data_IF_639636268511
#
_entry.id   IF_639636268511
#
_cell.length_a   1.000
_cell.length_b   1.000
_cell.length_c   1.000
_cell.angle_alpha   90.00
_cell.angle_beta   90.00
_cell.angle_gamma   90.00
#
_symmetry.space_group_name_H-M   'P 1'
#
loop_
_entity.id
_entity.type
_entity.pdbx_description
1 polymer ?
#
# COMPACT_ATOMS: atom_id res chain seq x y z
N UNK A 1 35.43 8.48 -24.52
CA UNK A 1 35.05 7.73 -23.95
C UNK A 1 34.65 7.55 -22.07
N UNK A 2 35.67 7.87 -21.91
CA UNK A 2 35.77 7.92 -20.28
C UNK A 2 34.39 8.58 -19.69
N UNK A 3 33.93 9.79 -20.52
CA UNK A 3 32.27 10.35 -19.64
C UNK A 3 31.09 9.71 -20.12
N UNK A 4 31.04 8.49 -21.19
CA UNK A 4 30.17 7.83 -21.57
C UNK A 4 29.78 6.85 -21.12
N UNK A 5 31.19 6.06 -20.19
CA UNK A 5 30.83 4.83 -19.15
C UNK A 5 30.65 5.39 -17.68
N UNK A 6 30.79 6.56 -17.89
CA UNK A 6 30.43 7.53 -16.25
C UNK A 6 28.68 7.40 -16.57
N UNK A 7 28.25 7.92 -17.20
CA UNK A 7 26.74 8.11 -17.55
C UNK A 7 26.09 6.49 -17.55
N UNK A 8 26.73 5.38 -17.73
CA UNK A 8 25.86 4.73 -17.70
C UNK A 8 25.78 3.06 -16.68
N UNK A 9 26.99 4.29 -16.06
CA UNK A 9 27.35 3.20 -14.56
C UNK A 9 26.27 3.78 -14.13
N UNK A 10 26.12 5.38 -13.90
CA UNK A 10 24.98 5.86 -12.80
C UNK A 10 23.59 5.23 -13.16
N UNK A 11 23.40 5.08 -14.69
CA UNK A 11 22.01 5.03 -14.73
C UNK A 11 21.31 3.53 -14.52
N UNK A 12 21.91 2.51 -14.33
CA UNK A 12 22.02 1.05 -13.80
C UNK A 12 21.32 1.18 -11.89
N UNK A 13 22.57 1.71 -11.17
CA UNK A 13 22.16 2.46 -10.21
C UNK A 13 20.89 2.95 -10.11
N UNK A 14 20.64 4.12 -10.69
CA UNK A 14 19.70 5.16 -10.58
C UNK A 14 18.17 3.93 -11.02
N UNK A 15 18.34 3.35 -11.84
CA UNK A 15 17.36 2.09 -12.05
C UNK A 15 17.16 1.25 -10.80
N UNK A 16 17.85 0.58 -10.55
CA UNK A 16 17.63 -0.51 -9.06
C UNK A 16 17.23 0.36 -8.07
N UNK A 17 17.89 1.66 -7.81
CA UNK A 17 16.83 2.95 -6.71
C UNK A 17 15.80 3.42 -7.56
N UNK A 18 15.25 3.16 -8.33
CA UNK A 18 13.83 3.76 -9.00
C UNK A 18 12.80 2.30 -9.11
N UNK A 19 13.55 1.06 -9.29
CA UNK A 19 12.76 0.27 -8.85
C UNK A 19 12.42 -0.18 -7.14
N UNK A 20 13.32 -0.12 -6.81
CA UNK A 20 13.09 -0.22 -5.21
C UNK A 20 12.12 0.33 -4.49
N UNK A 21 12.63 1.67 -5.17
CA UNK A 21 11.60 3.11 -4.16
C UNK A 21 10.40 3.15 -4.73
N UNK A 22 10.05 2.72 -6.04
CA UNK A 22 8.21 2.76 -6.50
C UNK A 22 7.88 1.33 -5.99
N UNK A 23 8.01 0.30 -5.82
CA UNK A 23 8.00 -0.86 -5.20
C UNK A 23 7.65 -1.05 -3.94
N UNK A 24 8.40 0.08 -3.06
CA UNK A 24 8.38 0.12 -1.76
C UNK A 24 7.42 1.24 -1.48
N UNK A 25 6.95 2.16 -2.00
CA UNK A 25 6.53 3.01 -1.98
C UNK A 25 4.76 2.95 -2.18
N UNK A 26 4.59 2.13 -3.10
CA UNK A 26 3.55 1.56 -3.70
C UNK A 26 2.96 0.32 -2.77
N UNK A 27 3.48 -0.40 -2.56
CA UNK A 27 3.24 -1.35 -1.20
C UNK A 27 2.82 -0.70 -0.21
N UNK A 28 3.71 -0.46 0.57
CA UNK A 28 3.09 0.36 1.34
C UNK A 28 2.43 1.59 1.79
N UNK A 29 1.91 2.43 0.74
CA UNK A 29 0.69 2.99 0.21
C UNK A 29 -0.30 2.04 0.26
N UNK A 30 -0.94 1.18 -0.35
CA UNK A 30 -1.77 0.07 -0.61
C UNK A 30 -1.55 -0.62 0.87
N UNK A 31 -1.05 -0.19 1.22
CA UNK A 31 -0.92 -1.12 2.46
C UNK A 31 -1.82 -0.39 4.03
N UNK A 32 -1.05 0.62 3.77
CA UNK A 32 -1.39 2.04 4.62
C UNK A 32 -2.97 2.26 4.47
N UNK A 33 -3.91 2.22 2.91
CA UNK A 33 -5.04 2.32 2.74
C UNK A 33 -6.00 1.35 3.19
N UNK A 34 -5.34 -0.18 3.49
CA UNK A 34 -6.38 -0.73 4.28
C UNK A 34 -5.93 -1.43 5.04
N UNK A 35 -5.23 -1.05 6.54
CA UNK A 35 -4.73 -1.08 7.50
C UNK A 35 -5.02 -2.26 7.94
N UNK A 36 -6.79 -2.54 8.36
CA UNK A 36 -7.48 -3.66 8.45
C UNK A 36 -6.85 -5.01 7.85
N UNK A 37 -7.36 -4.67 6.30
CA UNK A 37 -6.56 -6.34 5.33
C UNK A 37 -5.07 -6.41 5.44
N UNK A 38 -4.36 -5.61 5.84
CA UNK A 38 -2.98 -6.00 6.46
C UNK A 38 -2.69 -7.12 7.54
N UNK A 39 -3.54 -6.61 8.83
CA UNK A 39 -4.01 -7.18 9.96
C UNK A 39 -4.33 -8.29 9.92
N UNK A 40 -5.19 -8.95 8.91
CA UNK A 40 -5.96 -9.79 8.83
C UNK A 40 -4.92 -10.83 8.28
N UNK A 41 -4.08 -10.24 7.06
CA UNK A 41 -3.20 -10.97 6.74
C UNK A 41 -1.52 -11.33 7.45
N UNK A 42 -1.62 -10.76 8.93
CA UNK A 42 -0.67 -10.88 9.78
C UNK A 42 -1.25 -12.06 10.49
N UNK A 43 -2.53 -12.02 10.66
CA UNK A 43 -3.19 -12.89 11.55
C UNK A 43 -3.02 -14.24 10.68
N UNK A 44 -3.65 -14.24 9.71
CA UNK A 44 -3.46 -15.27 8.49
C UNK A 44 -1.64 -16.44 9.08
N UNK A 45 -0.67 -15.43 8.78
CA UNK A 45 0.36 -15.66 9.21
C UNK A 45 0.71 -16.09 10.45
N UNK A 46 -0.01 -16.13 11.66
CA UNK A 46 0.48 -16.29 12.80
C UNK A 46 -0.47 -17.44 13.19
N UNK A 47 -1.71 -17.57 12.73
CA UNK A 47 -2.70 -18.69 12.16
C UNK A 47 -1.97 -19.98 12.04
N UNK A 48 -1.18 -19.89 10.69
CA UNK A 48 -0.59 -20.99 9.76
C UNK A 48 1.21 -21.30 10.84
N UNK A 49 1.64 -20.53 11.71
CA UNK A 49 2.53 -20.84 12.66
C UNK A 49 2.29 -21.82 13.71
N UNK A 50 0.71 -21.61 13.75
CA UNK A 50 0.17 -22.02 15.34
C UNK A 50 0.38 -21.04 16.66
N UNK A 51 0.24 -19.76 16.05
CA UNK A 51 0.82 -18.71 16.73
C UNK A 51 -0.45 -17.42 17.60
N UNK A 52 -1.47 -18.37 17.15
CA UNK A 52 -2.93 -17.67 17.60
C UNK A 52 -2.88 -16.73 18.29
N UNK A 53 -2.39 -17.53 19.21
CA UNK A 53 -2.62 -16.95 20.83
C UNK A 53 -2.04 -15.89 21.40
N UNK A 54 -0.71 -15.35 20.25
CA UNK A 54 -0.26 -13.61 19.86
C UNK A 54 -0.88 -13.05 19.07
N UNK A 55 -2.05 -13.23 18.72
CA UNK A 55 -2.85 -12.53 17.54
C UNK A 55 -3.99 -11.60 18.47
N UNK A 56 -3.17 -10.66 19.30
CA UNK A 56 -4.24 -9.50 19.93
C UNK A 56 -4.26 -9.05 18.64
N UNK A 57 -5.26 -8.31 18.48
CA UNK A 57 -5.90 -7.15 17.55
C UNK A 57 -5.36 -5.83 17.77
N UNK A 58 -4.63 -5.59 18.91
CA UNK A 58 -4.26 -3.91 18.91
C UNK A 58 -2.70 -4.24 18.61
N UNK A 59 -2.20 -5.69 18.89
CA UNK A 59 -0.82 -6.16 18.59
C UNK A 59 -0.50 -6.44 16.59
N UNK A 60 -1.15 -6.92 15.81
CA UNK A 60 -1.96 -7.32 14.83
C UNK A 60 -1.98 -6.20 13.60
N UNK A 61 -2.73 -4.95 14.55
CA UNK A 61 -3.23 -3.68 14.03
C UNK A 61 -2.06 -2.62 14.14
N UNK A 62 -1.59 -2.59 15.12
CA UNK A 62 0.08 -2.42 15.19
C UNK A 62 1.47 -2.26 14.77
N UNK A 63 1.20 -3.87 14.23
CA UNK A 63 2.38 -4.25 13.22
C UNK A 63 1.80 -4.28 12.02
N UNK A 64 0.56 -4.00 11.17
CA UNK A 64 -0.20 -3.85 10.29
C UNK A 64 0.42 -2.13 10.05
N UNK A 65 0.07 -1.11 11.14
CA UNK A 65 0.95 0.65 10.59
C UNK A 65 1.88 0.49 10.59
N UNK A 66 2.81 -0.42 11.71
CA UNK A 66 3.94 0.12 11.52
C UNK A 66 4.46 -0.83 9.94
N UNK A 67 4.44 -1.48 10.11
CA UNK A 67 4.97 -2.04 8.08
C UNK A 67 4.17 -1.24 7.47
N UNK A 68 3.62 -0.75 7.23
CA UNK A 68 3.40 0.06 5.78
C UNK A 68 3.56 1.14 6.08
N UNK A 69 3.80 2.19 7.41
CA UNK A 69 4.92 3.30 7.19
C UNK A 69 6.07 3.44 7.05
N UNK A 70 6.80 1.53 7.56
CA UNK A 70 8.14 1.75 6.96
C UNK A 70 8.30 1.29 5.72
N UNK A 71 7.52 0.77 4.98
CA UNK A 71 7.80 0.11 3.28
C UNK A 71 8.35 1.53 3.06
N UNK A 72 6.94 2.42 2.81
CA UNK A 72 6.18 3.36 2.37
C UNK A 72 7.08 4.96 2.60
N UNK A 73 7.88 4.77 3.99
CA UNK A 73 8.94 5.93 4.13
C UNK A 73 10.33 5.90 3.59
N UNK A 74 10.58 4.05 3.81
CA UNK A 74 11.90 2.93 3.14
C UNK A 74 11.91 3.34 1.41
N UNK A 75 10.86 3.44 1.22
CA UNK A 75 10.68 3.78 -0.51
C UNK A 75 10.66 5.26 -0.70
N UNK A 76 10.20 5.70 -0.13
CA UNK A 76 10.46 7.50 -0.61
C UNK A 76 11.81 8.06 -0.25
N UNK A 77 12.61 7.19 0.92
CA UNK A 77 14.00 7.57 1.12
C UNK A 77 14.81 7.42 0.01
N UNK A 78 14.37 6.15 -0.46
CA UNK A 78 15.33 5.48 -1.75
C UNK A 78 14.98 6.15 -2.66
N UNK A 79 13.59 6.37 -3.53
CA UNK A 79 13.00 8.00 -4.57
C UNK A 79 14.35 8.45 -4.15
N UNK A 80 14.25 9.44 -2.99
CA UNK A 80 14.67 10.65 -3.27
C UNK A 80 16.61 10.75 -3.01
N UNK A 81 17.07 9.46 -3.01
CA UNK A 81 18.19 9.25 -2.36
C UNK A 81 18.88 9.59 -1.12
N UNK A 82 17.87 9.72 -0.48
CA UNK A 82 18.23 10.11 0.68
C UNK A 82 18.99 9.02 1.88
N UNK A 83 20.28 10.06 2.69
CA UNK A 83 21.04 8.83 3.74
C UNK A 83 21.22 7.72 2.70
N UNK A 84 21.50 7.69 1.79
CA UNK A 84 21.79 6.27 0.89
C UNK A 84 22.53 5.44 1.62
N UNK A 85 23.50 5.33 2.40
CA UNK A 85 24.14 4.02 2.88
C UNK A 85 22.98 3.21 3.88
N UNK A 86 22.63 4.41 4.86
CA UNK A 86 21.56 3.72 6.09
C UNK A 86 20.37 3.08 5.07
N UNK A 87 19.84 3.76 4.31
CA UNK A 87 18.92 3.62 3.13
C UNK A 87 18.69 2.01 2.96
N UNK A 88 19.82 2.01 1.82
CA UNK A 88 20.12 1.11 1.36
C UNK A 88 20.47 -0.40 2.10
N UNK A 89 20.88 -0.22 3.20
CA UNK A 89 20.90 -1.35 4.05
C UNK A 89 19.91 -1.78 4.70
N UNK A 90 18.47 -0.89 5.24
CA UNK A 90 17.55 -0.99 5.57
C UNK A 90 16.35 -1.79 4.67
N UNK A 91 16.68 -1.41 3.29
CA UNK A 91 16.09 -2.00 2.21
C UNK A 91 16.48 -3.68 1.96
N UNK A 92 17.52 -3.82 2.02
CA UNK A 92 18.32 -5.33 1.64
C UNK A 92 18.02 -5.97 3.26
N UNK A 93 18.06 -5.23 4.49
CA UNK A 93 17.49 -6.07 5.99
C UNK A 93 16.22 -6.37 5.55
N UNK A 94 15.04 -5.64 5.04
CA UNK A 94 13.70 -5.78 4.90
C UNK A 94 13.58 -6.63 4.02
N UNK A 95 13.97 -6.66 2.43
CA UNK A 95 14.48 -8.03 1.75
C UNK A 95 15.08 -9.19 1.97
N UNK A 96 16.00 -9.40 3.43
CA UNK A 96 16.52 -10.54 3.63
C UNK A 96 15.32 -11.24 4.80
N UNK A 97 14.59 -10.44 5.21
CA UNK A 97 13.74 -11.16 6.21
C UNK A 97 12.24 -11.95 5.03
N UNK A 98 11.99 -10.64 4.10
CA UNK A 98 10.56 -10.97 3.65
C UNK A 98 11.25 -12.20 2.21
N UNK A 99 12.11 -12.46 1.37
CA UNK A 99 12.55 -12.77 0.30
C UNK A 99 12.29 -14.35 1.06
N UNK A 100 12.98 -15.27 2.12
CA UNK A 100 12.79 -15.92 2.92
C UNK A 100 11.44 -16.53 3.18
N UNK A 101 10.56 -15.52 3.96
CA UNK A 101 9.18 -15.90 3.84
C UNK A 101 8.41 -16.01 2.85
N UNK A 102 8.70 -15.75 1.68
CA UNK A 102 7.88 -15.65 0.33
C UNK A 102 8.23 -17.19 -0.62
N UNK A 103 9.22 -17.14 -0.40
CA UNK A 103 9.89 -18.73 -0.23
C UNK A 103 9.31 -19.65 0.16
N UNK A 104 8.92 -19.90 1.81
CA UNK A 104 8.07 -20.02 2.34
C UNK A 104 6.88 -20.69 2.25
N UNK A 105 6.26 -19.17 1.79
CA UNK A 105 4.70 -19.22 1.35
C UNK A 105 4.60 -20.04 -0.19
N UNK A 106 5.85 -19.89 -1.11
CA UNK A 106 5.66 -20.63 -2.25
C UNK A 106 5.53 -22.32 -2.39
N UNK A 107 6.87 -22.65 -1.62
CA UNK A 107 6.74 -23.77 -1.07
C UNK A 107 5.37 -24.66 -0.52
N UNK A 108 5.02 -24.56 0.69
CA UNK A 108 3.91 -24.81 1.49
C UNK A 108 2.46 -24.44 0.91
N UNK A 109 2.38 -23.23 0.26
CA UNK A 109 1.11 -22.55 0.36
C UNK A 109 0.15 -22.72 1.27
N UNK A 110 0.28 -22.31 2.60
CA UNK A 110 -0.48 -22.25 3.67
C UNK A 110 -1.51 -20.88 3.28
N UNK A 111 -1.45 -19.85 2.84
CA UNK A 111 -1.99 -18.63 2.35
C UNK A 111 -2.23 -18.71 0.49
N UNK A 112 -3.51 -18.02 0.56
CA UNK A 112 -3.22 -18.02 -1.17
C UNK A 112 -2.79 -16.76 -1.49
N UNK A 113 -2.14 -15.77 -0.88
CA UNK A 113 -1.29 -14.45 -1.55
C UNK A 113 -0.50 -14.23 -0.37
N UNK A 114 0.56 -13.31 -0.58
CA UNK A 114 1.09 -12.72 0.66
C UNK A 114 0.73 -11.12 0.89
N UNK A 115 -0.19 -10.82 0.79
CA UNK A 115 -0.62 -9.73 0.49
C UNK A 115 0.31 -8.60 0.29
N UNK A 116 1.36 -8.28 -0.61
CA UNK A 116 2.35 -7.77 -0.59
C UNK A 116 1.79 -6.37 -1.00
N UNK A 117 0.79 -6.40 -1.81
CA UNK A 117 0.18 -5.27 -2.51
C UNK A 117 -1.51 -5.36 -2.11
N UNK A 118 -1.40 -5.43 -1.35
CA UNK A 118 -3.06 -5.69 -0.36
C UNK A 118 -3.88 -6.29 -1.47
N UNK A 119 -5.11 -6.01 -1.54
CA UNK A 119 -6.19 -6.61 -3.02
C UNK A 119 -6.04 -5.58 -4.08
N UNK A 120 -5.23 -4.36 -4.39
CA UNK A 120 -4.95 -3.96 -5.09
C UNK A 120 -4.52 -4.63 -6.63
N UNK A 121 -3.52 -5.48 -6.05
CA UNK A 121 -2.78 -6.84 -6.85
C UNK A 121 -2.73 -7.90 -6.14
N UNK A 122 -3.18 -8.67 -6.50
CA UNK A 122 -3.53 -10.14 -6.24
C UNK A 122 -1.71 -10.83 -6.91
N UNK A 123 -0.99 -11.43 -6.65
CA UNK A 123 0.07 -12.16 -7.24
C UNK A 123 0.34 -13.46 -6.33
N UNK A 124 0.47 -14.57 -7.21
CA UNK A 124 0.77 -15.99 -6.96
C UNK A 124 1.68 -15.88 -5.93
N UNK A 125 1.90 -16.68 -5.11
CA UNK A 125 3.15 -17.14 -3.93
C UNK A 125 4.37 -16.70 -4.73
N UNK A 126 4.66 -17.69 -5.97
CA UNK A 126 5.92 -17.43 -6.83
C UNK A 126 6.27 -16.63 -7.47
N UNK A 127 5.29 -15.68 -7.78
CA UNK A 127 5.27 -14.53 -8.42
C UNK A 127 5.96 -13.32 -7.90
N UNK A 128 5.32 -13.87 -6.14
CA UNK A 128 6.20 -12.35 -5.11
C UNK A 128 7.14 -13.19 -4.67
N UNK A 129 7.55 -14.40 -4.60
CA UNK A 129 9.33 -14.77 -4.56
C UNK A 129 9.91 -14.22 -5.50
N UNK A 130 9.70 -14.48 -6.68
CA UNK A 130 10.97 -14.01 -7.61
C UNK A 130 11.12 -12.63 -7.79
N UNK A 131 9.89 -11.75 -7.62
CA UNK A 131 10.12 -10.56 -7.43
C UNK A 131 10.79 -10.04 -6.49
N UNK A 132 10.76 -10.80 -5.09
CA UNK A 132 11.49 -10.20 -4.12
C UNK A 132 13.50 -10.74 -4.17
N UNK A 133 13.00 -11.32 -5.39
CA UNK A 133 14.90 -12.33 -5.59
C UNK A 133 15.40 -11.43 -6.32
N UNK A 134 14.52 -10.78 -7.50
CA UNK A 134 14.56 -9.35 -8.39
C UNK A 134 15.32 -8.03 -7.46
N UNK A 135 13.97 -7.74 -6.53
CA UNK A 135 14.26 -6.25 -5.66
C UNK A 135 15.90 -6.59 -4.57
N UNK A 136 15.90 -8.26 -4.38
CA UNK A 136 16.99 -8.55 -3.26
C UNK A 136 18.17 -8.45 -4.02
N UNK A 137 18.82 -8.87 -5.03
CA UNK A 137 19.79 -8.33 -6.38
C UNK A 137 20.02 -7.08 -6.46
N UNK A 138 19.15 -6.31 -6.93
CA UNK A 138 19.14 -4.60 -6.79
C UNK A 138 19.27 -4.43 -5.88
N UNK A 139 18.57 -4.25 -4.69
CA UNK A 139 18.85 -3.91 -2.72
C UNK A 139 20.91 -4.13 -2.82
N UNK A 140 21.63 -5.68 -2.97
CA UNK A 140 22.76 -6.34 -3.07
C UNK A 140 23.19 -5.22 -3.74
N UNK A 141 23.25 -4.92 -4.99
CA UNK A 141 24.07 -3.74 -5.62
C UNK A 141 24.23 -2.23 -5.06
N UNK A 142 23.19 -1.72 -4.45
CA UNK A 142 23.09 -0.16 -4.01
C UNK A 142 23.83 -0.33 -2.71
N UNK A 143 23.78 -1.83 -1.81
CA UNK A 143 24.29 -1.68 -0.78
C UNK A 143 26.09 -1.75 -1.04
N UNK A 144 26.29 -2.69 -2.10
CA UNK A 144 27.89 -2.24 -2.36
C UNK A 144 28.27 -0.91 -3.11
N UNK A 145 27.64 -0.57 -3.46
CA UNK A 145 27.81 0.88 -4.55
C UNK A 145 26.53 2.08 -4.17
N UNK A 146 26.80 3.05 -2.84
CA UNK A 146 25.54 3.54 -2.17
C UNK A 146 25.82 5.13 -2.99
N UNK A 147 27.15 5.52 -3.43
CA UNK A 147 27.51 6.58 -4.08
C UNK A 147 26.90 6.74 -5.52
N UNK A 148 26.92 5.72 -6.03
CA UNK A 148 26.43 5.45 -7.28
C UNK A 148 25.05 6.39 -7.63
N UNK A 149 24.40 6.31 -7.01
CA UNK A 149 22.74 6.31 -7.26
C UNK A 149 22.86 8.17 -6.93
N UNK A 150 22.47 9.04 -8.10
CA UNK A 150 22.44 10.54 -8.08
C UNK A 150 21.46 11.10 -6.71
N UNK A 151 22.51 11.99 -6.30
CA UNK A 151 21.27 12.89 -5.63
C UNK A 151 20.28 13.29 -6.04
N UNK A 152 18.87 13.78 -5.41
CA UNK A 152 17.92 14.55 -5.80
C UNK A 152 17.75 15.74 -5.05
N UNK A 153 17.81 15.63 -4.10
CA UNK A 153 17.59 16.47 -2.42
C UNK A 153 18.87 16.59 -1.92
N UNK A 154 18.96 18.07 -1.43
CA UNK A 154 20.23 19.19 -0.91
C UNK A 154 20.04 17.96 0.27
N UNK A 155 21.39 18.43 1.09
CA UNK A 155 21.41 17.81 2.69
C UNK A 155 20.51 18.41 3.46
N UNK A 156 19.96 19.90 3.43
CA UNK A 156 19.42 20.62 4.30
C UNK A 156 17.81 20.08 4.02
N UNK A 157 17.33 19.74 2.90
CA UNK A 157 15.64 19.64 2.72
C UNK A 157 15.66 17.80 3.00
N UNK A 158 16.49 17.39 3.21
CA UNK A 158 16.00 15.70 3.50
C UNK A 158 15.21 15.40 4.50
N UNK A 159 14.85 16.63 5.50
CA UNK A 159 14.18 16.41 6.61
C UNK A 159 12.96 16.33 6.29
N UNK A 160 12.27 17.64 6.04
CA UNK A 160 11.20 17.78 5.27
C UNK A 160 10.92 16.48 4.29
N UNK A 161 11.44 16.18 3.19
CA UNK A 161 10.84 14.75 2.64
C UNK A 161 10.45 13.67 3.72
N UNK A 162 11.91 13.30 4.73
CA UNK A 162 11.24 12.32 5.40
C UNK A 162 10.43 12.43 6.45
N UNK A 163 9.83 14.06 6.69
CA UNK A 163 8.73 14.00 7.98
C UNK A 163 7.46 14.03 7.26
N UNK A 164 7.26 14.99 5.71
CA UNK A 164 6.13 14.89 4.93
C UNK A 164 5.96 13.37 4.49
N UNK A 165 6.58 12.62 3.95
CA UNK A 165 6.36 11.23 3.74
C UNK A 165 5.96 10.60 5.35
N UNK A 166 6.26 10.62 6.54
CA UNK A 166 5.93 10.04 7.58
C UNK A 166 4.57 10.76 7.97
N UNK A 167 4.38 11.83 7.84
CA UNK A 167 3.10 12.48 8.21
C UNK A 167 1.79 12.33 7.38
N UNK A 168 2.52 12.21 6.30
CA UNK A 168 1.38 11.74 5.02
C UNK A 168 0.95 10.39 5.27
N UNK A 169 1.49 9.47 5.33
CA UNK A 169 1.31 7.70 5.50
C UNK A 169 0.42 7.77 6.91
N UNK A 170 0.64 8.86 8.11
CA UNK A 170 0.30 8.15 9.15
C UNK A 170 -1.25 8.95 8.91
N UNK A 171 -1.11 10.05 8.35
CA UNK A 171 -2.50 11.00 8.18
C UNK A 171 -3.09 10.19 7.33
N UNK A 172 -2.99 9.23 6.10
CA UNK A 172 -3.79 8.67 5.65
C UNK A 172 -4.07 7.05 6.36
N UNK A 173 -3.36 6.28 7.02
CA UNK A 173 -3.74 5.37 7.75
C UNK A 173 -4.43 5.65 8.95
N UNK A 174 -4.69 6.93 9.63
CA UNK A 174 -5.51 7.57 10.54
C UNK A 174 -6.81 7.38 10.28
N UNK A 175 -6.92 7.94 8.86
CA UNK A 175 -8.02 7.87 8.14
C UNK A 175 -8.80 6.60 8.03
N UNK A 176 -8.16 5.86 7.25
CA UNK A 176 -8.47 4.43 6.75
C UNK A 176 -8.89 4.44 8.09
N UNK A 177 -8.39 3.89 9.27
CA UNK A 177 -8.52 3.32 10.39
C UNK A 177 -10.29 4.22 10.83
N UNK A 178 -10.01 5.61 10.94
CA UNK A 178 -11.77 5.84 11.43
C UNK A 178 -12.82 6.12 10.11
N UNK A 179 -12.75 6.04 9.35
CA UNK A 179 -13.59 5.95 8.15
C UNK A 179 -13.29 4.87 7.09
N UNK A 180 -13.73 4.29 6.03
CA UNK A 180 -13.98 3.54 5.09
C UNK A 180 -12.36 3.83 4.19
N UNK A 181 -12.03 2.94 3.91
CA UNK A 181 -10.35 2.89 3.23
C UNK A 181 -10.92 3.64 1.71
N UNK A 182 -9.91 4.46 1.56
CA UNK A 182 -9.96 5.87 0.49
C UNK A 182 -10.56 4.90 -0.84
N UNK A 183 -9.69 3.88 -0.68
CA UNK A 183 -9.96 2.77 -2.10
C UNK A 183 -10.22 1.68 -1.89
N UNK A 184 -11.33 1.18 -2.43
CA UNK A 184 -11.84 -0.21 -2.02
C UNK A 184 -11.75 -1.03 -3.71
N UNK A 185 -10.45 -1.87 -3.07
CA UNK A 185 -10.23 -2.79 -4.34
C UNK A 185 -10.85 -4.01 -4.15
N UNK A 186 -11.64 -4.32 -3.28
CA UNK A 186 -12.44 -5.34 -3.13
C UNK A 186 -13.40 -5.92 -4.11
N UNK A 187 -14.01 -6.70 -3.59
CA UNK A 187 -14.87 -7.42 -4.74
C UNK A 187 -16.21 -6.19 -4.36
N UNK A 188 -16.73 -6.45 -3.29
CA UNK A 188 -17.64 -5.73 -2.67
C UNK A 188 -17.37 -4.12 -2.98
N UNK A 189 -16.81 -3.33 -3.94
CA UNK A 189 -16.54 -2.10 -4.22
C UNK A 189 -17.72 -1.25 -3.91
N UNK A 190 -18.21 -0.47 -4.11
CA UNK A 190 -18.98 0.70 -4.59
C UNK A 190 -19.61 0.77 -5.97
N UNK A 191 -20.41 0.20 -6.68
CA UNK A 191 -20.64 -0.08 -7.71
C UNK A 191 -20.80 -1.93 -8.46
N UNK A 192 -19.93 -2.19 -7.87
CA UNK A 192 -19.76 -4.05 -7.46
C UNK A 192 -21.17 -4.57 -7.59
N UNK A 193 -21.72 -5.17 -8.47
CA UNK A 193 -23.01 -5.99 -8.88
C UNK A 193 -22.35 -7.40 -8.00
N UNK A 194 -22.66 -8.07 -6.85
CA UNK A 194 -23.20 -8.93 -6.27
C UNK A 194 -23.27 -10.35 -6.91
N UNK A 195 -24.19 -10.23 -7.82
CA UNK A 195 -24.76 -11.71 -8.64
C UNK A 195 -23.43 -11.36 -9.60
N UNK A 196 -23.30 -10.59 -10.23
CA UNK A 196 -22.65 -10.94 -11.39
C UNK A 196 -21.29 -11.43 -10.88
N UNK A 197 -20.79 -10.81 -9.71
CA UNK A 197 -19.44 -11.27 -9.03
C UNK A 197 -19.42 -13.07 -8.83
N UNK A 198 -20.59 -13.64 -8.49
CA UNK A 198 -20.72 -14.34 -8.07
C UNK A 198 -21.24 -15.72 -8.77
N UNK A 199 -21.12 -15.27 -10.47
CA UNK A 199 -21.55 -16.14 -11.88
C UNK A 199 -20.17 -16.41 -12.12
N UNK A 200 -20.20 -17.56 -12.77
CA UNK A 200 -19.03 -18.38 -12.93
C UNK A 200 -19.68 -18.27 -15.11
N UNK A 201 -18.33 -17.37 -15.73
CA UNK A 201 -18.48 -17.10 -17.00
C UNK A 201 -18.85 -17.81 -17.87
N UNK A 202 -19.77 -18.14 -18.73
CA UNK A 202 -19.68 -19.06 -19.88
C UNK A 202 -18.94 -19.84 -20.40
N UNK A 203 -17.80 -20.76 -20.40
CA UNK A 203 -16.84 -21.24 -20.97
C UNK A 203 -15.31 -21.22 -20.11
N UNK A 204 -15.50 -20.81 -19.04
CA UNK A 204 -14.39 -20.36 -18.04
C UNK A 204 -14.13 -21.80 -17.33
N UNK A 205 -12.34 -21.98 -17.50
CA UNK A 205 -12.09 -23.75 -16.96
C UNK A 205 -12.67 -23.91 -16.09
N UNK A 206 -13.16 -25.10 -15.57
CA UNK A 206 -14.12 -25.95 -14.66
C UNK A 206 -12.55 -26.39 -13.81
N UNK A 207 -12.48 -26.33 -12.43
CA UNK A 207 -11.75 -27.26 -11.38
C UNK A 207 -11.87 -28.44 -11.42
N UNK A 208 -10.77 -29.32 -12.34
CA UNK A 208 -10.14 -30.78 -12.42
C UNK A 208 -9.66 -31.30 -11.13
N UNK A 209 -10.13 -32.06 -10.62
CA UNK A 209 -9.85 -33.08 -9.03
C UNK A 209 -9.89 -34.51 -9.74
N UNK A 210 -8.75 -34.75 -9.45
CA UNK A 210 -8.50 -36.30 -10.17
C UNK A 210 -8.61 -37.21 -8.57
N UNK A 211 -9.55 -38.36 -8.21
CA UNK A 211 -9.65 -38.76 -7.07
C UNK A 211 -8.72 -40.27 -7.08
N UNK A 212 -7.81 -40.57 -6.30
CA UNK A 212 -7.01 -41.94 -6.09
C UNK A 212 -8.00 -42.43 -5.00
N UNK A 213 -7.89 -43.98 -5.29
CA UNK A 213 -8.79 -44.89 -4.02
C UNK A 213 -7.52 -46.17 -4.09
N UNK A 214 -7.80 -45.54 -2.31
CA UNK A 214 -6.23 -46.64 -1.96
C UNK A 214 -7.25 -48.00 -1.69
N UNK A 215 -7.24 -49.02 -2.51
CA UNK A 215 -7.16 -50.00 -2.19
C UNK A 215 -6.40 -51.05 -1.24
N UNK A 216 -6.79 -52.00 -0.60
CA UNK A 216 -5.97 -53.37 -0.11
C UNK A 216 -6.74 -54.58 -0.50
N UNK A 217 -5.28 -55.19 -0.71
CA UNK A 217 -5.81 -56.69 -1.11
C UNK A 217 -4.29 -57.45 -0.32
N UNK A 218 -4.57 -58.66 0.27
CA UNK A 218 -3.35 -59.13 0.79
C UNK A 218 -2.49 -58.17 1.40
N UNK A 219 -2.83 -57.30 2.76
CA UNK A 219 -2.48 -56.93 3.22
C UNK A 219 -1.05 -55.72 2.36
N UNK A 220 -1.51 -55.88 0.87
CA UNK A 220 -0.47 -54.53 0.01
C UNK A 220 -1.60 -53.47 -0.19
N UNK A 221 -1.00 -52.52 -0.24
CA UNK A 221 -1.83 -51.14 -0.36
C UNK A 221 -1.18 -51.03 -1.78
N UNK A 222 -2.15 -50.05 -2.76
CA UNK A 222 -1.82 -49.52 -3.92
C UNK A 222 -2.88 -49.10 -4.34
N UNK A 223 -2.48 -47.61 -4.95
CA UNK A 223 -3.26 -46.43 -5.86
C UNK A 223 -3.89 -47.00 -6.87
N UNK A 224 -5.40 -46.49 -7.30
CA UNK A 224 -6.10 -46.69 -8.47
C UNK A 224 -6.83 -45.37 -8.68
N UNK A 225 -6.46 -45.03 -10.04
CA UNK A 225 -7.65 -43.71 -10.37
C UNK A 225 -9.11 -44.62 -10.95
N UNK A 226 -9.88 -43.34 -10.96
CA UNK A 226 -11.03 -43.94 -11.38
C UNK A 226 -11.06 -45.09 -12.73
N UNK A 227 -10.14 -44.41 -13.47
CA UNK A 227 -10.11 -45.39 -15.24
C UNK A 227 -9.60 -46.32 -14.81
N UNK A 228 -8.71 -46.52 -13.97
CA UNK A 228 -7.92 -47.89 -13.56
C UNK A 228 -8.67 -48.49 -12.18
N UNK A 229 -9.80 -48.54 -11.79
CA UNK A 229 -10.33 -48.95 -10.55
C UNK A 229 -10.21 -50.51 -10.78
N UNK A 230 -9.80 -51.42 -9.50
CA UNK A 230 -9.63 -52.79 -9.58
C UNK A 230 -11.19 -53.47 -9.63
N UNK A 231 -10.94 -55.08 -9.89
CA UNK A 231 -12.24 -56.05 -9.27
C UNK A 231 -11.82 -56.01 -8.18
N UNK A 232 -13.39 -56.38 -7.69
CA UNK A 232 -14.02 -56.75 -5.92
C UNK A 232 -13.18 -57.37 -5.50
N UNK A 233 -11.98 -57.51 -5.76
CA UNK A 233 -11.39 -58.75 -4.67
C UNK A 233 -10.32 -57.81 -3.73
N UNK A 234 -10.58 -56.41 -4.76
CA UNK A 234 -9.54 -55.23 -3.62
C UNK A 234 -10.83 -54.44 -2.62
N UNK A 235 -9.90 -54.14 -1.26
CA UNK A 235 -11.16 -53.63 -0.18
C UNK A 235 -10.22 -52.62 -0.47
N UNK A 236 -11.71 -51.52 -0.29
CA UNK A 236 -11.38 -49.85 -0.33
C UNK A 236 -10.88 -49.63 1.60
N UNK A 237 -10.12 -48.83 0.97
CA UNK A 237 -9.54 -48.28 2.78
C UNK A 237 -9.67 -46.80 2.54
N UNK A 238 -9.13 -46.32 1.83
CA UNK A 238 -9.13 -44.54 1.72
C UNK A 238 -9.37 -44.06 0.27
N UNK A 239 -9.69 -42.89 -0.02
CA UNK A 239 -9.75 -42.19 -0.78
C UNK A 239 -9.00 -40.38 -1.03
N UNK A 240 -7.88 -40.56 -1.86
CA UNK A 240 -7.81 -38.80 -2.01
C UNK A 240 -7.86 -38.19 -3.01
N UNK A 241 -8.69 -37.20 -2.87
CA UNK A 241 -8.53 -35.91 -4.37
C UNK A 241 -7.74 -34.84 -3.71
N UNK A 242 -7.14 -34.89 -5.30
CA UNK A 242 -6.11 -33.57 -5.41
C UNK A 242 -6.66 -32.93 -6.36
N UNK A 243 -6.99 -31.51 -6.52
CA UNK A 243 -6.96 -30.62 -7.84
C UNK A 243 -5.69 -30.37 -8.34
N UNK A 244 -5.86 -31.04 -9.70
CA UNK A 244 -5.28 -30.98 -11.05
C UNK A 244 -4.88 -29.90 -11.89
N UNK A 245 -6.32 -29.33 -11.55
CA UNK A 245 -6.18 -28.01 -12.54
C UNK A 245 -7.28 -27.17 -11.71
N UNK A 246 -6.53 -25.81 -11.61
CA UNK A 246 -7.28 -24.71 -10.98
C UNK A 246 -8.15 -24.34 -12.32
N UNK A 247 -9.65 -24.33 -11.70
CA UNK A 247 -10.32 -23.67 -12.12
C UNK A 247 -10.86 -22.25 -11.98
N UNK A 248 -11.63 -21.41 -13.11
CA UNK A 248 -11.77 -19.90 -12.67
C UNK A 248 -13.05 -20.07 -10.94
N UNK A 249 -12.17 -19.52 -10.30
CA UNK A 249 -12.86 -18.88 -9.18
C UNK A 249 -13.81 -17.66 -9.42
N UNK A 250 -14.59 -17.53 -9.14
CA UNK A 250 -15.79 -16.35 -8.71
C UNK A 250 -15.09 -15.19 -8.04
N UNK A 251 -14.58 -13.82 -8.15
CA UNK A 251 -14.49 -12.98 -7.33
C UNK A 251 -15.34 -12.75 -5.79
N UNK A 252 -16.56 -13.42 -5.94
CA UNK A 252 -17.47 -13.60 -4.96
C UNK A 252 -17.76 -14.68 -5.02
N UNK A 253 -17.56 -15.49 -4.06
CA UNK A 253 -17.48 -17.15 -4.13
C UNK A 253 -18.33 -17.65 -2.59
N UNK A 254 -17.98 -16.99 -1.55
CA UNK A 254 -18.59 -17.66 -0.26
C UNK A 254 -19.64 -16.16 0.21
N UNK A 255 -20.45 -16.23 -0.89
CA UNK A 255 -21.11 -15.22 -0.19
C UNK A 255 -22.59 -15.56 0.07
N UNK A 256 -22.97 -15.81 0.96
CA UNK A 256 -24.14 -16.24 1.71
C UNK A 256 -25.37 -15.57 2.74
N UNK A 257 -26.35 -15.66 2.91
CA UNK A 257 -26.83 -14.75 3.83
C UNK A 257 -28.45 -15.77 4.41
N UNK A 258 -28.27 -16.38 5.46
CA UNK A 258 -29.03 -17.07 5.94
C UNK A 258 -29.68 -16.72 6.98
N UNK A 259 -31.07 -16.44 7.08
CA UNK A 259 -31.77 -16.12 8.06
C UNK A 259 -32.24 -16.85 9.36
N UNK A 260 -32.10 -16.04 10.32
CA UNK A 260 -31.80 -16.99 11.66
C UNK A 260 -32.86 -17.48 11.81
N UNK A 261 -34.11 -16.81 11.71
CA UNK A 261 -35.42 -17.29 12.31
C UNK A 261 -35.98 -18.50 11.81
N UNK A 262 -35.54 -19.01 10.74
CA UNK A 262 -36.49 -19.92 9.92
C UNK A 262 -35.48 -20.69 9.33
N UNK A 263 -34.23 -20.65 9.41
CA UNK A 263 -33.18 -21.10 9.17
C UNK A 263 -32.71 -21.05 6.64
N UNK A 264 -33.89 -20.29 6.46
CA UNK A 264 -33.97 -20.18 5.00
C UNK A 264 -32.81 -19.40 3.76
N UNK A 265 -31.90 -20.09 3.29
CA UNK A 265 -30.96 -18.77 2.76
C UNK A 265 -31.84 -18.14 1.96
N UNK A 266 -31.70 -16.97 1.67
CA UNK A 266 -32.34 -15.66 1.15
C UNK A 266 -31.37 -14.89 0.27
N UNK A 267 -30.22 -15.12 -0.21
CA UNK A 267 -28.94 -14.65 -0.48
C UNK A 267 -29.75 -14.34 -2.40
N UNK A 268 -30.33 -15.20 -2.95
CA UNK A 268 -31.18 -14.81 -4.38
C UNK A 268 -31.80 -13.83 -3.84
N UNK A 269 -32.98 -14.02 -3.45
CA UNK A 269 -34.36 -12.96 -3.39
C UNK A 269 -33.69 -11.23 -2.64
N UNK A 270 -32.43 -11.70 -1.64
CA UNK A 270 -31.99 -10.52 -1.35
C UNK A 270 -31.09 -9.72 -2.23
N UNK A 271 -30.33 -10.36 -3.70
CA UNK A 271 -29.61 -9.80 -4.30
C UNK A 271 -31.00 -9.54 -5.57
N UNK A 272 -32.27 -10.55 -5.40
CA UNK A 272 -32.81 -9.90 -6.94
C UNK A 272 -34.15 -8.43 -6.42
N UNK A 273 -33.86 -8.57 -5.04
CA UNK A 273 -35.01 -7.25 -4.56
C UNK A 273 -34.28 -6.22 -5.47
N UNK A 274 -35.80 -5.54 -6.27
CA UNK A 274 -35.68 -4.58 -7.00
C UNK A 274 -35.54 -3.28 -6.51
N UNK A 275 -35.85 -3.14 -5.57
CA UNK A 275 -35.71 -1.88 -4.32
C UNK A 275 -34.30 -1.84 -3.59
N UNK A 276 -34.47 -0.72 -2.55
CA UNK A 276 -32.91 -0.32 -1.75
C UNK A 276 -33.02 -1.61 -0.79
N UNK A 277 -31.85 -1.83 -0.31
CA UNK A 277 -31.57 -2.55 0.90
C UNK A 277 -30.60 -2.47 1.53
N UNK A 278 -30.72 -2.20 2.92
CA UNK A 278 -29.64 -1.95 3.70
C UNK A 278 -29.00 -3.49 4.22
N UNK A 279 -28.34 -3.46 4.54
CA UNK A 279 -27.09 -4.59 5.19
C UNK A 279 -26.19 -3.60 6.13
N UNK A 280 -26.89 -3.62 7.47
CA UNK A 280 -25.87 -3.87 8.32
C UNK A 280 -25.03 -5.16 8.88
N UNK A 281 -23.57 -4.77 8.62
CA UNK A 281 -22.45 -5.62 8.30
C UNK A 281 -21.47 -5.57 9.89
N UNK A 282 -21.67 -6.82 10.46
CA UNK A 282 -20.73 -6.93 11.71
C UNK A 282 -20.74 -8.39 11.94
N UNK A 283 -19.01 -8.82 11.50
CA UNK A 283 -18.70 -9.80 11.42
C UNK A 283 -19.01 -10.62 13.20
N UNK A 284 -18.72 -9.76 14.16
CA UNK A 284 -18.80 -9.93 15.51
C UNK A 284 -19.68 -8.84 16.32
N UNK A 285 -20.85 -9.30 17.01
CA UNK A 285 -21.25 -8.19 17.92
C UNK A 285 -21.01 -7.74 19.04
N UNK A 286 -20.03 -8.50 19.49
CA UNK A 286 -18.99 -8.88 21.00
C UNK A 286 -18.27 -7.67 20.72
N UNK A 287 -17.33 -7.53 19.28
CA UNK A 287 -16.42 -6.68 19.36
C UNK A 287 -17.03 -5.14 18.41
N UNK A 288 -18.69 -4.92 18.14
CA UNK A 288 -19.17 -3.90 17.17
C UNK A 288 -19.15 -2.70 18.10
N UNK A 289 -18.49 -1.90 17.80
CA UNK A 289 -18.84 -0.31 17.94
C UNK A 289 -20.17 -0.21 18.25
N UNK A 290 -20.40 0.17 19.68
CA UNK A 290 -21.77 0.50 19.83
C UNK A 290 -21.88 2.12 20.25
N UNK A 291 -21.34 3.38 20.24
CA UNK A 291 -21.37 4.62 20.46
C UNK A 291 -22.18 5.34 19.42
N UNK A 292 -22.76 4.58 18.02
CA UNK A 292 -23.90 5.17 17.21
C UNK A 292 -25.05 4.38 17.41
N UNK A 293 -25.09 3.57 18.25
CA UNK A 293 -26.52 3.03 18.03
C UNK A 293 -27.94 3.39 18.24
N UNK A 294 -28.12 4.75 18.56
CA UNK A 294 -29.35 5.70 18.29
C UNK A 294 -29.57 5.85 16.53
N UNK A 295 -28.34 6.01 16.02
CA UNK A 295 -28.20 6.48 14.61
C UNK A 295 -29.11 4.82 13.48
N UNK A 296 -28.30 3.57 14.12
CA UNK A 296 -28.60 2.72 13.37
C UNK A 296 -29.81 2.23 13.12
N UNK A 297 -30.58 2.81 14.61
CA UNK A 297 -31.98 2.64 14.56
C UNK A 297 -32.69 3.46 14.01
N UNK A 298 -32.42 4.87 13.99
CA UNK A 298 -33.11 5.66 12.85
C UNK A 298 -32.61 5.49 11.88
N UNK A 299 -32.06 4.95 11.23
CA UNK A 299 -31.71 4.56 9.80
C UNK A 299 -32.76 3.10 9.66
N UNK A 300 -32.85 1.78 10.58
CA UNK A 300 -33.78 0.98 10.07
C UNK A 300 -35.30 1.93 10.55
N UNK A 301 -35.58 2.86 11.25
CA UNK A 301 -37.50 3.21 11.28
C UNK A 301 -37.21 4.09 10.33
N UNK A 302 -35.77 5.12 9.44
CA UNK A 302 -36.42 5.32 7.69
C UNK A 302 -36.57 4.47 6.87
N UNK A 303 -35.77 2.77 6.99
CA UNK A 303 -35.78 1.85 5.76
C UNK A 303 -37.33 1.46 6.08
N UNK A 304 -37.66 1.44 7.31
CA UNK A 304 -38.98 0.78 7.23
C UNK A 304 -40.33 1.12 7.44
N UNK A 305 -40.12 3.19 7.17
CA UNK A 305 -41.18 4.11 6.59
C UNK A 305 -41.41 3.97 5.26
N UNK A 306 -40.20 3.95 4.68
CA UNK A 306 -40.33 4.25 3.29
C UNK A 306 -40.04 2.64 2.51
N UNK A 307 -40.34 1.52 3.01
CA UNK A 307 -40.58 0.34 2.57
C UNK A 307 -39.48 -0.41 2.37
N UNK A 308 -37.73 0.22 2.83
CA UNK A 308 -36.66 -0.67 2.19
C UNK A 308 -36.64 -1.97 2.73
N UNK A 309 -35.43 -3.02 2.34
CA UNK A 309 -35.19 -3.53 3.23
C UNK A 309 -33.97 -3.59 4.23
N UNK A 310 -34.37 -4.09 5.63
CA UNK A 310 -33.27 -3.65 6.37
C UNK A 310 -32.98 -4.93 6.94
N UNK A 311 -31.65 -5.51 7.01
CA UNK A 311 -30.82 -7.04 7.59
C UNK A 311 -29.46 -6.53 8.45
N UNK A 312 -29.18 -7.33 9.20
CA UNK A 312 -27.84 -7.32 10.13
C UNK A 312 -27.65 -8.21 9.54
N UNK A 313 -26.42 -8.69 9.38
CA UNK A 313 -25.32 -9.72 8.74
C UNK A 313 -24.04 -10.26 9.68
N UNK A 314 -24.09 -11.42 10.08
CA UNK A 314 -22.96 -11.75 11.57
C UNK A 314 -22.78 -12.93 11.41
N UNK A 315 -21.95 -12.98 12.07
CA UNK A 315 -21.08 -14.26 12.29
C UNK A 315 -21.67 -15.09 13.72
N UNK A 316 -21.71 -13.86 14.35
CA UNK A 316 -22.24 -14.16 16.08
C UNK A 316 -22.93 -15.41 16.61
N UNK A 317 -23.12 -15.75 17.67
CA UNK A 317 -23.39 -16.41 18.47
C UNK A 317 -25.33 -16.26 18.35
N UNK A 318 -26.40 -16.89 18.84
CA UNK A 318 -27.52 -16.43 18.97
C UNK A 318 -27.21 -16.04 20.69
N UNK A 319 -26.56 -16.26 21.32
CA UNK A 319 -26.24 -15.42 22.84
C UNK A 319 -25.91 -14.36 22.65
N UNK A 320 -24.99 -13.71 21.69
CA UNK A 320 -24.43 -12.49 21.01
C UNK A 320 -25.61 -11.69 21.03
N UNK A 321 -26.32 -12.26 20.03
CA UNK A 321 -27.68 -11.65 18.60
C UNK A 321 -28.53 -11.00 20.28
N UNK A 322 -29.06 -12.07 21.00
CA UNK A 322 -29.94 -11.56 21.83
C UNK A 322 -29.14 -11.15 22.83
N UNK A 323 -27.95 -10.39 23.31
CA UNK A 323 -27.21 -9.35 24.28
C UNK A 323 -27.60 -8.48 23.40
N UNK A 324 -27.31 -8.47 22.10
CA UNK A 324 -27.30 -7.41 21.50
C UNK A 324 -28.91 -6.54 20.84
N UNK A 325 -29.82 -7.22 21.08
CA UNK A 325 -31.19 -7.17 20.79
C UNK A 325 -31.31 -6.68 22.46
N UNK A 326 -31.03 -6.59 23.61
CA UNK A 326 -31.63 -6.29 24.92
C UNK A 326 -30.48 -4.92 24.81
N UNK A 327 -29.49 -4.66 24.76
CA UNK A 327 -28.55 -3.76 24.50
C UNK A 327 -29.39 -2.45 23.66
N UNK A 328 -29.94 -2.64 22.37
CA UNK A 328 -29.95 -1.98 21.40
C UNK A 328 -31.50 -1.41 21.34
N UNK A 329 -32.22 -1.93 21.57
CA UNK A 329 -33.62 -2.29 21.41
C UNK A 329 -33.64 -2.93 19.29
N UNK A 330 -33.11 -3.60 18.94
CA UNK A 330 -32.47 -3.84 17.64
C UNK A 330 -33.98 -4.95 17.14
N UNK A 331 -34.85 -4.33 16.24
CA UNK A 331 -35.96 -4.80 16.01
C UNK A 331 -36.03 -5.34 14.62
N UNK A 332 -34.85 -5.17 13.73
CA UNK A 332 -34.49 -5.68 12.70
C UNK A 332 -34.18 -6.89 12.73
N UNK A 333 -34.20 -7.22 11.62
CA UNK A 333 -33.84 -9.04 11.04
C UNK A 333 -32.25 -9.08 11.08
N UNK A 334 -31.90 -10.42 12.12
CA UNK A 334 -30.71 -11.07 12.13
C UNK A 334 -29.81 -12.02 10.80
N UNK A 335 -29.09 -11.70 10.19
CA UNK A 335 -29.34 -13.06 9.32
C UNK A 335 -27.47 -13.55 9.62
N UNK A 336 -27.26 -15.04 8.92
CA UNK A 336 -26.34 -15.49 9.71
C UNK A 336 -25.19 -15.40 8.26
N UNK A 337 -24.16 -14.76 8.34
CA UNK A 337 -23.00 -14.86 6.98
C UNK A 337 -21.79 -15.60 7.19
N UNK A 338 -20.77 -15.83 6.80
CA UNK A 338 -19.33 -15.87 7.04
C UNK A 338 -18.82 -15.09 7.84
N UNK A 339 -17.73 -14.80 8.53
CA UNK A 339 -16.67 -14.13 8.89
C UNK A 339 -15.94 -13.61 8.44
N UNK A 340 -15.17 -14.11 7.58
CA UNK A 340 -14.42 -13.94 6.10
C UNK A 340 -14.80 -13.10 5.64
N UNK A 341 -16.25 -13.18 4.81
CA UNK A 341 -16.88 -12.82 3.81
C UNK A 341 -17.50 -11.41 4.73
N UNK A 342 -17.66 -11.10 5.87
CA UNK A 342 -18.10 -9.98 6.17
C UNK A 342 -17.09 -8.67 6.52
N UNK A 343 -15.62 -9.23 6.85
CA UNK A 343 -14.79 -8.49 7.38
C UNK A 343 -14.32 -7.83 5.37
N UNK A 344 -14.46 -9.01 4.68
CA UNK A 344 -14.28 -8.47 3.38
C UNK A 344 -15.39 -7.82 2.60
N UNK A 345 -16.46 -7.54 3.16
CA UNK A 345 -17.47 -6.47 2.35
C UNK A 345 -17.52 -5.24 2.87
N UNK A 346 -17.00 -4.72 4.30
CA UNK A 346 -16.55 -3.30 4.80
C UNK A 346 -15.72 -3.77 5.78
N UNK A 347 -14.91 -2.74 5.92
CA UNK A 347 -14.27 -2.33 7.31
C UNK A 347 -14.78 -1.42 8.05
N UNK A 348 -15.52 -1.70 8.79
CA UNK A 348 -16.10 -1.34 9.89
C UNK A 348 -17.10 -2.00 10.42
N UNK A 349 -16.98 -2.01 11.80
CA UNK A 349 -17.90 -2.87 13.02
C UNK A 349 -18.62 -2.43 13.37
N UNK A 350 -20.01 -2.07 13.76
CA UNK A 350 -20.63 -1.91 12.57
C UNK A 350 -20.14 -1.10 11.79
N UNK A 351 -20.44 -1.52 10.15
CA UNK A 351 -20.93 -1.56 8.55
C UNK A 351 -22.28 -1.17 8.07
N UNK A 352 -22.75 -0.07 7.53
CA UNK A 352 -23.94 -0.07 6.91
C UNK A 352 -23.43 -0.01 5.42
N UNK A 353 -24.11 -1.01 4.56
CA UNK A 353 -23.90 -0.93 3.11
C UNK A 353 -25.30 -0.86 2.20
N UNK A 354 -25.57 0.32 1.59
CA UNK A 354 -26.83 -0.26 0.63
C UNK A 354 -26.59 -0.65 -0.62
N UNK A 355 -27.61 -1.65 -1.10
CA UNK A 355 -27.80 -2.45 -2.03
C UNK A 355 -28.81 -1.47 -2.84
N UNK A 356 -28.88 -2.35 -4.02
CA UNK A 356 -29.92 -1.83 -4.95
C UNK A 356 -29.97 -2.81 -6.41
N UNK A 357 -30.57 -3.94 -6.24
CA UNK A 357 -30.85 -4.81 -7.05
C UNK A 357 -29.54 -5.63 -6.94
N UNK A 358 -29.13 -6.45 -6.13
CA UNK A 358 -27.94 -6.76 -5.93
C UNK A 358 -26.42 -6.01 -6.25
N UNK A 359 -26.67 -4.66 -6.58
CA UNK A 359 -25.45 -3.79 -6.81
C UNK A 359 -25.14 -2.76 -5.65
N UNK A 360 -23.84 -2.43 -5.16
CA UNK A 360 -23.64 -1.88 -3.48
C UNK A 360 -23.41 -0.70 -4.27
N UNK A 361 -24.41 0.30 -3.81
CA UNK A 361 -24.38 1.49 -3.97
C UNK A 361 -23.74 2.80 -3.07
N UNK A 362 -23.93 2.82 -1.81
CA UNK A 362 -23.50 3.26 -1.14
C UNK A 362 -22.55 2.49 0.56
N UNK A 363 -21.87 2.94 0.97
CA UNK A 363 -21.19 2.27 2.27
C UNK A 363 -20.89 3.46 3.31
N UNK A 364 -20.84 2.90 4.68
CA UNK A 364 -21.05 4.41 5.39
C UNK A 364 -20.06 3.16 7.02
N UNK A 365 -19.12 4.07 7.14
CA UNK A 365 -18.41 3.32 8.51
C UNK A 365 -19.33 3.57 9.59
N UNK A 366 -19.24 3.24 10.83
CA UNK A 366 -19.89 3.34 12.25
C UNK A 366 -19.64 4.84 12.29
N UNK A 367 -18.34 5.48 12.30
CA UNK A 367 -18.21 6.97 12.75
C UNK A 367 -19.04 7.80 11.39
N UNK A 368 -19.16 8.23 10.48
CA UNK A 368 -20.18 8.50 9.62
C UNK A 368 -21.35 7.55 9.17
N UNK A 369 -21.97 6.99 9.98
CA UNK A 369 -23.35 6.45 9.62
C UNK A 369 -24.29 7.96 9.01
N UNK A 370 -25.65 7.72 8.12
CA UNK A 370 -26.37 8.65 7.19
C UNK A 370 -27.23 9.22 8.69
N UNK A 371 -27.63 10.60 8.96
CA UNK A 371 -28.30 10.94 9.79
C UNK A 371 -29.89 11.75 8.84
N UNK A 372 -30.85 11.79 10.01
CA UNK A 372 -32.14 12.21 9.38
C UNK A 372 -32.34 13.46 8.19
N UNK A 373 -31.08 14.40 8.53
CA UNK A 373 -31.30 15.13 7.04
C UNK A 373 -30.50 15.02 6.02
N UNK A 374 -29.71 13.46 5.71
CA UNK A 374 -29.04 13.03 4.42
C UNK A 374 -30.05 11.84 4.32
N UNK A 375 -31.03 11.37 5.46
CA UNK A 375 -32.10 10.63 4.88
C UNK A 375 -33.55 11.58 4.80
N UNK A 376 -33.61 12.34 4.64
CA UNK A 376 -34.63 13.41 4.00
C UNK A 376 -35.86 13.32 3.25
N UNK A 377 -35.99 12.63 2.65
CA UNK A 377 -36.62 11.79 1.46
C UNK A 377 -36.36 10.43 0.86
N UNK A 378 -37.09 10.08 0.07
CA UNK A 378 -36.72 8.90 -0.55
C UNK A 378 -35.85 8.77 -1.02
N UNK A 379 -34.66 7.42 -1.53
CA UNK A 379 -33.47 7.69 -1.76
C UNK A 379 -33.40 7.72 -3.44
N UNK A 380 -34.41 7.38 -4.15
CA UNK A 380 -34.80 7.79 -5.41
C UNK A 380 -34.16 9.77 -5.72
N UNK A 381 -34.40 10.21 -4.80
CA UNK A 381 -34.51 11.97 -4.46
C UNK A 381 -33.12 12.40 -4.15
N UNK A 382 -32.58 11.56 -3.19
CA UNK A 382 -31.24 12.12 -2.66
C UNK A 382 -30.31 11.51 -2.73
N UNK A 383 -29.10 12.28 -2.64
CA UNK A 383 -27.81 12.03 -3.16
C UNK A 383 -27.36 10.32 -2.30
N UNK A 384 -27.82 10.50 -0.81
CA UNK A 384 -27.53 8.88 -0.41
C UNK A 384 -27.86 7.79 -0.81
N UNK A 385 -29.33 7.87 -1.58
CA UNK A 385 -29.58 7.11 -2.59
C UNK A 385 -28.67 6.27 -3.94
N UNK A 386 -27.49 7.22 -4.13
CA UNK A 386 -26.74 7.07 -5.71
C UNK A 386 -25.69 7.18 -5.71
N UNK A 387 -25.07 6.43 -6.45
CA UNK A 387 -23.76 6.38 -6.24
C UNK A 387 -22.83 7.73 -6.43
N UNK A 388 -21.41 7.47 -5.55
CA UNK A 388 -20.68 8.73 -5.69
C UNK A 388 -19.93 8.86 -7.20
N UNK A 389 -20.50 10.66 -7.53
CA UNK A 389 -19.85 10.98 -8.90
C UNK A 389 -18.61 10.81 -9.16
N UNK A 390 -17.58 10.68 -8.00
CA UNK A 390 -16.32 10.53 -8.73
C UNK A 390 -15.85 9.57 -8.52
N UNK A 391 -15.42 8.92 -9.90
CA UNK A 391 -14.56 7.19 -10.14
C UNK A 391 -13.02 7.34 -9.07
N UNK A 392 -12.97 6.39 -8.65
CA UNK A 392 -11.95 5.76 -7.61
C UNK A 392 -10.63 6.16 -8.26
N UNK A 393 -10.42 6.21 -9.99
CA UNK A 393 -9.45 6.70 -11.08
C UNK A 393 -9.14 8.58 -10.53
N UNK A 394 -9.90 8.70 -10.10
CA UNK A 394 -9.98 10.54 -9.58
C UNK A 394 -9.78 11.18 -8.41
N UNK A 395 -10.18 10.22 -7.51
CA UNK A 395 -9.28 9.98 -6.24
C UNK A 395 -7.89 9.99 -5.97
N UNK A 396 -7.53 8.86 -6.66
CA UNK A 396 -6.12 8.24 -6.45
C UNK A 396 -5.47 9.23 -7.05
N UNK A 397 -6.03 9.78 -8.16
CA UNK A 397 -5.26 10.96 -9.19
C UNK A 397 -4.68 11.68 -7.91
N UNK A 398 -5.95 12.69 -7.21
CA UNK A 398 -5.57 13.83 -6.34
C UNK A 398 -5.26 13.52 -5.17
N UNK A 399 -4.96 11.86 -3.99
CA UNK A 399 -4.32 11.87 -3.53
C UNK A 399 -2.81 11.57 -3.78
N UNK A 400 -2.49 10.92 -5.03
CA UNK A 400 -1.08 10.88 -5.71
C UNK A 400 -0.44 12.10 -5.89
N UNK A 401 -1.33 13.13 -6.19
CA UNK A 401 -0.86 14.81 -6.47
C UNK A 401 -0.49 15.46 -5.21
N UNK A 402 -1.42 14.72 -4.17
CA UNK A 402 -1.20 15.24 -2.91
C UNK A 402 0.57 15.09 -2.44
N UNK A 403 0.63 14.01 -2.35
CA UNK A 403 1.57 13.17 -2.29
C UNK A 403 2.87 13.72 -2.92
N UNK A 404 2.54 13.57 -4.30
CA UNK A 404 3.92 13.60 -5.61
C UNK A 404 4.14 15.18 -5.46
N UNK A 405 3.48 16.23 -6.09
CA UNK A 405 3.41 17.60 -6.39
C UNK A 405 4.55 18.02 -5.22
N UNK A 406 4.06 18.43 -4.25
CA UNK A 406 5.18 19.13 -3.12
C UNK A 406 6.56 18.73 -3.21
N UNK A 407 6.36 17.63 -3.34
CA UNK A 407 8.35 16.99 -3.29
C UNK A 407 8.35 16.91 -4.82
N UNK A 408 7.79 17.38 -5.61
CA UNK A 408 8.40 17.45 -7.04
C UNK A 408 9.03 18.99 -7.23
N UNK A 409 7.86 19.88 -6.65
CA UNK A 409 8.45 21.31 -6.43
C UNK A 409 9.53 21.73 -5.50
N UNK A 410 9.87 20.72 -4.38
CA UNK A 410 10.86 20.73 -3.24
C UNK A 410 12.12 20.26 -4.26
N UNK A 411 12.45 19.21 -5.01
CA UNK A 411 13.36 18.87 -5.70
C UNK A 411 13.11 19.59 -7.33
N UNK A 412 12.13 20.66 -7.46
CA UNK A 412 12.68 21.21 -8.65
C UNK A 412 13.68 22.43 -7.78
N UNK A 413 13.26 23.27 -6.72
CA UNK A 413 13.47 24.64 -6.40
C UNK A 413 14.81 24.00 -5.86
N UNK A 414 14.92 22.58 -5.35
CA UNK A 414 16.70 22.48 -4.70
C UNK A 414 17.98 22.38 -5.92
N UNK A 415 16.90 21.81 -7.33
CA UNK A 415 17.98 21.87 -8.73
C UNK A 415 18.26 23.41 -9.12
N UNK A 416 17.16 24.26 -9.39
CA UNK A 416 17.10 25.49 -9.52
C UNK A 416 17.91 26.50 -8.80
N UNK A 417 18.11 26.40 -7.35
CA UNK A 417 18.97 26.99 -6.24
C UNK A 417 20.40 26.26 -6.29
N UNK A 418 20.80 25.22 -6.19
CA UNK A 418 22.06 24.57 -6.85
C UNK A 418 22.01 25.09 -8.17
N UNK A 419 21.95 25.54 -9.03
CA UNK A 419 22.32 25.93 -10.77
C UNK A 419 22.57 27.18 -10.24
N UNK A 420 21.33 28.01 -9.30
CA UNK A 420 22.02 29.40 -9.14
C UNK A 420 23.27 29.95 -9.09
N UNK A 421 23.54 29.37 -7.64
CA UNK A 421 24.82 29.28 -7.20
C UNK A 421 25.71 28.90 -7.99
N UNK A 422 25.99 27.64 -8.77
CA UNK A 422 26.84 27.02 -9.62
C UNK A 422 27.11 28.00 -10.51
N UNK A 423 26.13 29.04 -11.16
CA UNK A 423 26.43 30.17 -11.76
C UNK A 423 26.84 31.24 -11.50
N UNK A 424 26.75 31.55 -10.40
CA UNK A 424 26.93 33.15 -9.37
C UNK A 424 28.51 32.23 -9.07
N UNK A 425 28.86 30.88 -8.40
CA UNK A 425 29.88 30.65 -8.39
C UNK A 425 31.13 31.10 -9.39
N UNK A 426 30.73 30.46 -11.05
CA UNK A 426 31.02 30.84 -12.29
C UNK A 426 31.91 32.17 -12.49
N UNK A 427 30.57 33.28 -12.30
CA UNK A 427 30.80 34.55 -12.59
C UNK A 427 31.57 34.84 -11.72
N UNK A 428 31.69 34.59 -10.51
CA UNK A 428 33.14 34.90 -9.51
C UNK A 428 34.58 34.68 -10.30
N UNK A 429 34.41 33.31 -10.36
CA UNK A 429 35.82 32.66 -10.67
C UNK A 429 36.65 33.00 -11.97
N UNK A 430 35.26 33.75 -12.94
CA UNK A 430 35.76 34.70 -14.28
C UNK A 430 36.14 35.80 -13.92
N UNK A 431 35.48 36.82 -12.90
CA UNK A 431 35.56 38.10 -12.55
C UNK A 431 37.25 38.14 -11.69
N UNK A 432 37.79 36.90 -10.99
CA UNK A 432 38.86 36.65 -10.26
C UNK A 432 39.57 36.76 -11.32
N UNK A 433 39.72 35.71 -12.37
CA UNK A 433 40.62 35.45 -13.58
C UNK A 433 40.84 36.31 -14.34
N UNK A 434 39.88 37.38 -14.55
CA UNK A 434 40.36 38.87 -14.96
C UNK A 434 41.08 39.68 -14.52
N UNK A 435 40.69 40.00 -13.09
CA UNK A 435 41.68 40.24 -12.54
C UNK A 435 43.11 40.44 -12.53
N UNK A 436 43.58 38.69 -12.58
CA UNK A 436 44.45 38.30 -12.08
C UNK A 436 45.24 38.08 -13.67
N UNK A 437 44.43 38.50 -14.86
CA UNK A 437 44.86 38.83 -16.27
C UNK A 437 45.19 40.31 -16.58
N UNK A 438 44.52 41.18 -15.97
CA UNK A 438 44.29 42.43 -16.13
C UNK A 438 46.14 42.54 -15.23
N UNK A 439 46.00 42.28 -14.31
CA UNK A 439 47.28 42.79 -13.18
C UNK A 439 48.73 41.78 -14.26
N UNK A 440 48.62 40.51 -14.93
CA UNK A 440 49.55 40.28 -15.13
C UNK A 440 49.80 41.15 -16.49
N UNK A 441 49.10 41.85 -17.26
CA UNK A 441 49.02 42.25 -18.23
C UNK A 441 50.03 43.40 -17.76
N UNK A 442 49.46 44.11 -16.87
CA UNK A 442 49.75 45.17 -16.59
C UNK A 442 51.51 45.30 -15.92
N UNK A 443 51.61 44.18 -15.23
CA UNK A 443 52.97 44.17 -14.79
C UNK A 443 54.27 43.86 -15.94
N UNK A 444 53.73 42.82 -17.07
CA UNK A 444 54.46 42.91 -18.51
C UNK A 444 54.41 44.29 -19.46
N UNK A 445 53.87 45.16 -19.21
CA UNK A 445 53.95 46.42 -19.87
C UNK A 445 54.37 47.42 -18.95
N UNK A 446 54.58 47.26 -17.61
CA UNK A 446 55.18 48.48 -16.89
C UNK A 446 57.11 47.28 -16.97
N UNK A 447 57.03 46.23 -17.47
CA UNK A 447 58.28 45.47 -17.33
C UNK A 447 59.08 45.49 -19.02
N UNK A 448 58.09 45.84 -20.08
CA UNK A 448 58.51 46.35 -21.72
C UNK A 448 59.08 48.11 -21.31
N UNK A 449 58.11 48.57 -20.43
CA UNK A 449 58.37 50.17 -20.02
C UNK A 449 59.75 50.87 -19.87
N UNK A 450 60.39 49.58 -18.51
CA UNK A 450 61.32 49.47 -18.13
C UNK A 450 62.62 49.06 -18.82
N UNK A 451 62.15 48.26 -20.07
CA UNK A 451 63.19 47.61 -20.59
C UNK A 451 63.57 48.96 -22.01
N UNK A 452 62.42 49.39 -22.84
CA UNK A 452 62.53 50.89 -23.64
C UNK A 452 63.35 52.34 -22.66
N UNK A 453 63.48 52.31 -21.13
CA UNK A 453 63.86 53.54 -20.52
C UNK A 453 65.62 53.00 -20.29
N UNK A 454 65.85 51.75 -20.96
CA UNK A 454 67.17 51.65 -20.75
C UNK A 454 68.03 51.71 -22.18
N UNK A 455 67.98 53.16 -22.76
CA UNK A 455 69.50 53.73 -23.25
C UNK A 455 70.02 54.13 -22.23
N UNK A 456 71.48 54.42 -22.08
CA UNK A 456 72.21 54.89 -21.47
C UNK A 456 72.58 56.58 -21.34
N UNK A 457 71.74 57.37 -20.55
CA UNK A 457 72.92 58.40 -20.29
C UNK A 457 72.78 58.75 -18.63
N UNK A 458 74.14 58.72 -17.89
CA UNK A 458 74.63 59.01 -17.13
C UNK A 458 74.19 59.51 -16.01
N UNK A 459 73.87 59.29 -14.55
CA UNK A 459 74.26 60.43 -13.77
C UNK A 459 73.77 59.62 -12.22
N UNK A 460 74.34 59.71 -11.52
CA UNK A 460 74.52 59.70 -9.89
C UNK A 460 73.31 60.35 -8.83
N UNK A 461 72.99 59.88 -7.81
CA UNK A 461 72.14 60.28 -6.58
C UNK A 461 71.39 59.41 -5.90
N UNK A 462 72.27 59.53 -4.99
CA UNK A 462 72.40 59.23 -3.85
C UNK A 462 70.84 59.10 -2.76
N UNK A 463 70.56 58.42 -2.08
CA UNK A 463 69.25 58.75 -0.75
C UNK A 463 68.73 57.87 -0.54
N UNK A 464 69.02 57.55 1.14
CA UNK A 464 68.75 57.41 2.11
C UNK A 464 67.42 56.48 2.08
N UNK A 465 67.62 55.55 3.24
CA UNK A 465 66.51 54.89 3.63
C UNK A 465 65.64 54.95 4.38
N UNK A 466 64.77 54.67 5.18
CA UNK A 466 63.72 54.44 6.28
C UNK A 466 63.22 53.47 6.46
N UNK A 467 63.93 52.27 7.10
CA UNK A 467 63.29 51.54 8.10
C UNK A 467 62.04 51.95 9.27
N UNK A 468 60.88 51.02 9.06
CA UNK A 468 60.22 50.87 10.28
C UNK A 468 59.15 49.90 10.43
N UNK A 469 59.84 48.72 11.15
CA UNK A 469 59.54 48.05 12.47
C UNK A 469 57.97 47.50 12.51
N UNK A 470 58.16 46.24 13.06
CA UNK A 470 57.39 45.47 13.13
C UNK A 470 56.32 45.86 14.53
N UNK A 471 54.92 45.11 14.74
CA UNK A 471 54.73 44.56 16.07
C UNK A 471 53.00 44.81 15.47
N UNK A 472 52.29 43.96 15.85
CA UNK A 472 52.17 42.83 17.04
C UNK A 472 50.65 43.11 17.08
N UNK A 473 49.79 41.91 17.37
CA UNK A 473 49.09 41.27 18.18
C UNK A 473 47.41 41.78 17.95
N UNK A 474 46.92 40.25 17.61
CA UNK A 474 45.66 40.22 18.54
C UNK A 474 44.86 40.89 18.36
N UNK A 475 43.09 40.64 17.95
CA UNK A 475 42.11 40.01 18.79
C UNK A 475 41.09 38.82 18.22
#
# INVERSE_FOLDING_TARGET
MKNRFVRLSSLRYDLCRLLLGLTFTLSGFVKAIDPQGTQYKIEDYLEAWGLQAYAADIVTLGASVALSAVEFWLGTCMLFAIRRRRTSRLVLAFLAVFTPLTLWLALTNPISDCGCFGEAVTLTNWQTFWKNVVLLAAAVVLVRHPMGMTRIISRSNRWIVTNYAAVFIILLEVWSLYDLPLFDFRPYRIGADIRAGMEVPEGAPLPQFETTFIMEKNGHRREFTLDDYPDSTWTFVDSRTVQTAEGYVPPIHDFSVVRRTDGADITDSLLAAPGYTFLLVTPYLEQADDSRLDLINQVYDYAEDNGYGFFCLTASSDKAVERWRIMTGAEYEFCTTDGTTLKTIIRSSPGLVLLKGGTVIRKWSHNRLPDEYELSGPLETIESGHMPDRSDMAKTLIVMAWFALPLILLALADRMWAWTKWVRKKRQSNKIYQLFKQKTNEKENCSRKLEDEHEPSGGCGSGQGTQRDADGRKA
#
